data_IF_958809553583
#
_entry.id   IF_958809553583
#
_cell.length_a   1.000
_cell.length_b   1.000
_cell.length_c   1.000
_cell.angle_alpha   90.00
_cell.angle_beta   90.00
_cell.angle_gamma   90.00
#
_symmetry.space_group_name_H-M   'P 1'
#
loop_
_entity.id
_entity.type
_entity.pdbx_description
1 polymer ?
#
# COMPACT_ATOMS: atom_id res chain seq x y z
N UNK A 1 4.70 8.23 -5.12
CA UNK A 1 5.40 7.86 -3.72
C UNK A 1 6.00 6.27 -3.74
N UNK A 2 6.84 5.88 -3.07
CA UNK A 2 7.37 4.81 -2.27
C UNK A 2 7.06 4.82 -1.22
N UNK A 3 6.08 3.36 -1.26
CA UNK A 3 5.53 3.24 0.45
C UNK A 3 6.12 2.05 1.38
N UNK A 4 7.35 2.26 1.19
CA UNK A 4 8.56 1.70 1.79
C UNK A 4 9.04 0.35 1.42
N UNK A 5 10.11 -0.67 2.35
CA UNK A 5 10.69 -1.52 1.79
C UNK A 5 11.29 -1.24 0.50
N UNK A 6 12.33 0.07 0.35
CA UNK A 6 12.55 0.15 -0.57
C UNK A 6 14.06 -0.49 -1.09
N UNK A 7 14.65 -1.40 -0.16
CA UNK A 7 15.40 -2.61 -0.33
C UNK A 7 15.03 -3.65 0.66
N UNK A 8 15.62 -4.51 0.41
CA UNK A 8 15.35 -6.35 1.22
C UNK A 8 15.30 -6.33 2.23
N UNK A 9 16.80 -5.95 3.14
CA UNK A 9 17.42 -6.02 3.82
C UNK A 9 19.11 -4.74 4.30
N UNK A 10 18.67 -3.84 4.96
CA UNK A 10 19.88 -3.00 5.07
C UNK A 10 21.24 -3.94 5.87
N UNK A 11 20.94 -4.68 6.66
CA UNK A 11 21.94 -5.27 7.79
C UNK A 11 22.62 -6.57 6.90
N UNK A 12 22.12 -6.84 5.42
CA UNK A 12 22.80 -7.81 4.79
C UNK A 12 24.17 -6.99 4.22
N UNK A 13 23.18 -5.67 3.18
CA UNK A 13 24.39 -4.94 2.39
C UNK A 13 23.96 -3.61 2.06
N UNK A 14 24.56 -3.13 3.32
CA UNK A 14 24.10 -1.13 3.06
C UNK A 14 24.11 -0.56 1.94
N UNK A 15 25.05 -0.90 1.29
CA UNK A 15 25.15 0.20 -0.43
C UNK A 15 24.09 -0.39 -0.91
N UNK A 16 23.18 -1.08 -0.50
CA UNK A 16 21.57 -0.89 -1.72
C UNK A 16 20.89 0.27 -1.64
N UNK A 17 20.87 1.14 -0.81
CA UNK A 17 20.40 2.41 -1.18
C UNK A 17 20.83 3.20 -2.27
N UNK A 18 22.07 3.26 -2.73
CA UNK A 18 22.74 4.15 -3.62
C UNK A 18 22.38 3.82 -5.14
N UNK A 19 22.45 3.02 -5.71
CA UNK A 19 22.12 2.10 -7.12
C UNK A 19 20.54 2.22 -6.88
N UNK A 20 19.51 1.97 -6.51
CA UNK A 20 18.30 2.39 -6.22
C UNK A 20 17.79 3.66 -6.30
N UNK A 21 18.76 4.37 -5.60
CA UNK A 21 18.33 5.73 -5.62
C UNK A 21 18.64 6.27 -7.05
N UNK A 22 20.19 6.22 -7.70
CA UNK A 22 20.47 6.36 -9.02
C UNK A 22 19.61 5.79 -10.08
N UNK A 23 18.81 4.87 -9.51
CA UNK A 23 18.10 4.74 -10.63
C UNK A 23 16.63 5.16 -10.65
N UNK A 24 16.31 5.56 -9.69
CA UNK A 24 15.64 6.40 -9.34
C UNK A 24 15.07 7.58 -10.15
N UNK A 25 16.21 8.48 -9.75
CA UNK A 25 16.50 9.66 -10.19
C UNK A 25 16.83 9.81 -11.75
N UNK A 26 17.77 8.51 -12.35
CA UNK A 26 17.56 8.69 -13.80
C UNK A 26 16.16 8.75 -14.50
N UNK A 27 15.20 8.84 -13.70
CA UNK A 27 13.73 8.66 -14.49
C UNK A 27 13.41 9.82 -14.73
N UNK A 28 13.82 10.68 -14.57
CA UNK A 28 13.57 12.24 -14.38
C UNK A 28 12.62 12.47 -13.56
N UNK A 29 11.30 11.34 -12.72
CA UNK A 29 10.27 11.61 -11.92
C UNK A 29 10.77 12.02 -10.49
N UNK A 30 10.07 12.83 -9.56
CA UNK A 30 9.98 13.14 -8.23
C UNK A 30 9.58 11.93 -7.69
N UNK A 31 10.92 11.45 -6.82
CA UNK A 31 10.24 10.49 -5.67
C UNK A 31 10.17 10.79 -4.57
N UNK A 32 8.84 10.54 -4.00
CA UNK A 32 8.70 10.83 -2.16
C UNK A 32 8.59 9.33 -1.59
N UNK A 33 9.41 9.04 -0.28
CA UNK A 33 9.83 7.80 0.02
C UNK A 33 9.09 7.46 1.31
N UNK A 34 8.60 6.39 1.81
CA UNK A 34 8.27 6.00 3.04
C UNK A 34 9.03 5.18 3.92
N UNK A 35 9.24 5.06 5.07
CA UNK A 35 10.31 4.56 5.25
C UNK A 35 9.72 2.83 5.78
N UNK A 36 9.83 2.01 5.67
CA UNK A 36 9.58 0.48 5.67
C UNK A 36 10.33 -0.25 6.74
N UNK A 37 10.03 -1.55 6.77
CA UNK A 37 10.24 -2.43 7.87
C UNK A 37 11.69 -2.89 7.54
N UNK A 38 11.82 -3.31 6.44
CA UNK A 38 13.22 -4.15 5.61
C UNK A 38 14.19 -2.33 5.18
N UNK A 39 14.21 -1.28 5.27
CA UNK A 39 15.13 -0.09 5.42
C UNK A 39 15.42 0.56 6.68
N UNK A 40 15.25 -0.74 7.23
CA UNK A 40 15.99 -0.29 9.28
C UNK A 40 17.29 -0.33 9.21
N UNK A 41 18.17 0.30 9.93
CA UNK A 41 19.50 -0.39 10.57
C UNK A 41 18.77 -0.94 12.10
N UNK A 42 19.39 -2.56 11.70
CA UNK A 42 19.45 -3.25 12.42
C UNK A 42 20.73 -3.30 13.76
N UNK A 43 19.88 -4.05 14.77
CA UNK A 43 21.66 -4.12 15.80
C UNK A 43 21.41 -2.66 16.77
N UNK A 44 20.79 -1.38 16.46
CA UNK A 44 20.06 -0.43 17.17
C UNK A 44 19.34 -0.43 17.79
N UNK A 45 19.85 0.69 19.48
CA UNK A 45 18.59 0.41 20.29
C UNK A 45 17.11 0.89 20.35
N UNK A 46 17.21 2.16 19.69
CA UNK A 46 16.35 3.30 19.29
C UNK A 46 15.67 3.05 18.13
N UNK A 47 14.73 3.54 17.55
CA UNK A 47 13.59 3.42 16.34
C UNK A 47 14.44 4.24 15.33
N UNK A 48 15.03 5.84 16.64
CA UNK A 48 15.65 6.75 15.86
C UNK A 48 16.94 6.70 14.95
N UNK A 49 17.51 5.84 15.60
CA UNK A 49 18.89 5.36 15.60
C UNK A 49 18.90 4.07 13.65
N UNK A 50 17.64 3.37 14.35
CA UNK A 50 17.00 2.47 13.19
C UNK A 50 16.71 3.16 11.62
N UNK A 51 16.58 4.38 11.63
CA UNK A 51 16.48 5.23 10.39
C UNK A 51 17.53 6.01 9.77
N UNK A 52 18.76 5.73 10.38
CA UNK A 52 19.95 6.76 10.25
C UNK A 52 20.21 6.56 8.24
N UNK A 53 20.12 5.17 7.90
CA UNK A 53 21.12 5.25 6.74
C UNK A 53 20.09 5.54 6.12
N UNK A 54 18.63 5.38 6.11
CA UNK A 54 17.38 5.73 5.50
C UNK A 54 17.47 7.34 5.24
N UNK A 55 17.72 8.40 6.62
CA UNK A 55 17.78 9.71 6.24
C UNK A 55 19.11 10.14 5.70
N UNK A 56 20.05 9.36 5.82
CA UNK A 56 21.05 10.14 4.95
C UNK A 56 20.71 10.03 3.38
N UNK A 57 20.31 9.02 2.75
CA UNK A 57 19.68 9.08 1.28
C UNK A 57 18.32 9.54 0.72
N UNK A 58 17.50 9.40 0.95
CA UNK A 58 16.05 9.64 1.16
C UNK A 58 15.33 10.93 2.36
N UNK A 59 15.75 11.47 3.04
CA UNK A 59 15.72 12.87 4.16
C UNK A 59 14.90 12.60 5.41
N UNK A 60 13.73 12.70 5.49
CA UNK A 60 12.63 12.97 6.62
C UNK A 60 12.03 11.95 6.73
N UNK A 61 11.98 11.06 7.41
CA UNK A 61 10.92 10.18 7.79
C UNK A 61 9.47 9.83 7.95
N UNK A 62 9.30 11.55 8.56
CA UNK A 62 8.03 12.31 8.04
C UNK A 62 8.09 13.57 7.71
N UNK A 63 6.76 14.21 6.60
CA UNK A 63 6.92 15.23 6.08
C UNK A 63 5.76 15.44 5.52
N UNK A 64 5.20 16.75 5.05
CA UNK A 64 4.22 17.15 4.21
C UNK A 64 4.48 17.90 3.32
N UNK A 65 3.82 18.32 2.42
CA UNK A 65 3.71 18.93 1.47
C UNK A 65 2.37 18.83 0.32
N UNK A 66 2.27 19.63 -0.33
CA UNK A 66 1.02 20.16 -0.59
C UNK A 66 1.22 20.38 -2.56
N UNK A 67 0.50 19.70 -3.22
CA UNK A 67 1.16 19.25 -4.82
C UNK A 67 -0.60 19.77 -5.50
N UNK A 68 -1.00 20.86 -5.90
CA UNK A 68 -2.06 21.36 -6.38
C UNK A 68 -3.23 21.22 -4.81
N UNK A 69 -4.66 20.92 -4.91
CA UNK A 69 -5.61 21.11 -3.87
C UNK A 69 -5.30 20.35 -2.82
N UNK A 70 -3.84 19.44 -2.99
CA UNK A 70 -4.01 17.64 -2.10
C UNK A 70 -2.93 17.74 -1.01
N UNK A 71 -3.40 17.75 -0.18
CA UNK A 71 -2.50 18.07 1.41
C UNK A 71 -1.77 16.74 1.26
N UNK A 72 -0.59 16.02 1.19
CA UNK A 72 -0.07 15.05 1.44
C UNK A 72 1.23 14.99 2.38
N UNK A 73 1.02 13.98 3.39
CA UNK A 73 1.25 13.72 4.58
C UNK A 73 2.22 12.27 4.24
N UNK A 74 3.60 12.56 4.66
CA UNK A 74 4.18 11.07 4.75
C UNK A 74 4.50 11.01 6.07
N UNK A 75 4.35 9.31 6.94
CA UNK A 75 4.46 9.20 8.20
C UNK A 75 5.39 7.40 8.58
N UNK A 76 5.90 7.82 9.35
CA UNK A 76 6.67 6.89 9.53
C UNK A 76 6.26 6.14 10.96
N UNK A 77 5.88 4.78 10.36
CA UNK A 77 4.54 3.86 11.28
C UNK A 77 5.60 2.19 11.51
N UNK A 78 6.67 2.16 11.05
CA UNK A 78 7.73 1.15 11.20
C UNK A 78 8.54 1.17 12.63
N UNK A 79 7.97 1.02 13.91
CA UNK A 79 8.41 1.63 15.27
C UNK A 79 9.49 -0.02 15.37
N UNK A 80 10.72 0.21 15.48
CA UNK A 80 11.87 -0.51 16.09
C UNK A 80 12.20 -0.59 17.45
N UNK A 81 12.05 -1.46 18.12
CA UNK A 81 11.97 -2.04 19.23
C UNK A 81 12.98 -2.42 20.12
N UNK A 82 13.86 -1.96 19.59
CA UNK A 82 15.42 -2.38 19.86
C UNK A 82 15.88 -3.95 19.87
N UNK A 83 15.65 -4.54 19.16
CA UNK A 83 16.08 -6.63 18.70
C UNK A 83 15.81 -6.68 16.98
N UNK A 84 16.74 -7.27 17.07
CA UNK A 84 17.08 -7.85 15.56
C UNK A 84 15.41 -7.96 15.02
N UNK A 85 14.91 -7.60 14.19
CA UNK A 85 13.32 -7.80 13.30
C UNK A 85 12.79 -7.57 13.92
N UNK A 86 12.59 -7.14 15.13
CA UNK A 86 11.28 -6.52 16.00
C UNK A 86 10.97 -5.32 15.95
N UNK A 87 9.79 -4.85 14.99
CA UNK A 87 9.11 -3.68 14.99
C UNK A 87 7.72 -3.98 15.37
N UNK A 88 6.43 -3.12 15.05
CA UNK A 88 5.40 -2.84 15.34
C UNK A 88 5.08 -1.75 14.81
N UNK A 89 3.84 -1.88 14.28
CA UNK A 89 3.08 -0.71 13.71
C UNK A 89 2.45 0.50 14.57
N UNK A 90 3.23 1.58 14.42
CA UNK A 90 3.32 2.74 15.78
C UNK A 90 3.83 3.70 15.15
N UNK A 91 3.11 5.13 15.61
CA UNK A 91 3.18 6.67 15.44
C UNK A 91 3.27 6.73 16.78
N UNK A 92 4.61 7.33 16.56
CA UNK A 92 5.11 7.81 18.31
C UNK A 92 4.56 9.30 18.43
N UNK A 93 4.47 9.47 19.79
CA UNK A 93 3.90 10.85 20.22
C UNK A 93 4.25 11.71 19.20
N UNK A 94 5.78 12.14 19.12
CA UNK A 94 6.26 13.73 18.62
C UNK A 94 5.44 13.55 17.67
N UNK A 95 5.24 11.77 16.60
CA UNK A 95 5.00 12.53 15.31
C UNK A 95 3.65 12.80 14.97
N UNK A 96 3.01 12.00 16.16
CA UNK A 96 1.30 12.60 16.42
C UNK A 96 1.25 14.40 16.71
N UNK A 97 1.93 14.49 17.61
CA UNK A 97 2.36 15.96 17.97
C UNK A 97 2.09 16.67 16.45
N UNK A 98 3.04 16.31 15.79
CA UNK A 98 3.58 17.25 14.89
C UNK A 98 2.41 16.95 13.56
N UNK A 99 1.70 16.14 13.38
CA UNK A 99 0.61 15.63 12.27
C UNK A 99 -0.48 16.43 12.93
N UNK A 100 -0.73 16.32 14.13
CA UNK A 100 -1.64 17.95 14.65
C UNK A 100 -1.57 18.32 14.45
N UNK A 101 -0.24 19.29 14.58
CA UNK A 101 -0.03 20.97 13.90
C UNK A 101 -0.11 21.08 12.66
N UNK A 102 0.51 20.21 11.76
CA UNK A 102 0.47 20.03 10.32
C UNK A 102 -1.04 20.20 10.03
N UNK A 103 -1.58 19.34 10.06
CA UNK A 103 -3.65 19.51 9.93
C UNK A 103 -4.19 20.84 10.24
N UNK A 104 -3.67 20.98 11.56
CA UNK A 104 -4.63 22.65 11.66
C UNK A 104 -4.11 23.41 11.31
N UNK A 105 -3.38 23.67 10.06
CA UNK A 105 -3.08 24.36 9.07
C UNK A 105 -4.01 24.06 7.74
N UNK A 106 -4.34 23.13 7.34
CA UNK A 106 -5.11 22.21 6.44
C UNK A 106 -6.84 22.78 6.75
N UNK A 107 -7.28 23.41 5.86
CA UNK A 107 -8.96 23.58 5.70
C UNK A 107 -9.43 22.65 5.92
N UNK A 108 -10.44 22.23 6.21
CA UNK A 108 -11.85 21.03 6.70
C UNK A 108 -12.53 20.97 5.58
N UNK A 109 -12.27 19.39 5.08
CA UNK A 109 -12.94 19.26 3.89
C UNK A 109 -12.21 18.67 2.78
N UNK A 110 -11.00 19.58 3.30
CA UNK A 110 -9.85 19.16 1.93
C UNK A 110 -9.35 17.44 1.85
N UNK A 111 -9.05 17.25 0.63
CA UNK A 111 -8.25 16.24 0.48
C UNK A 111 -6.84 15.98 0.88
N UNK A 112 -7.02 15.28 1.59
CA UNK A 112 -5.71 14.45 2.84
C UNK A 112 -5.15 13.06 2.20
N UNK A 113 -3.73 12.97 1.82
CA UNK A 113 -3.61 11.82 1.15
C UNK A 113 -2.04 11.58 2.09
N UNK A 114 -2.78 10.13 2.92
CA UNK A 114 -1.34 10.43 3.87
C UNK A 114 -0.40 8.72 3.31
N UNK A 115 0.55 8.70 3.27
CA UNK A 115 1.56 7.48 2.87
C UNK A 115 2.29 7.45 4.13
N UNK A 116 2.33 5.82 4.27
CA UNK A 116 2.57 5.10 5.32
C UNK A 116 3.07 3.51 4.81
N UNK A 117 3.70 3.06 5.37
CA UNK A 117 4.44 1.81 4.92
C UNK A 117 3.17 0.26 5.65
N UNK A 118 2.86 0.00 7.10
CA UNK A 118 1.67 -0.55 7.38
C UNK A 118 0.92 -0.65 7.07
N UNK A 119 -0.50 -1.09 6.83
CA UNK A 119 -1.35 -0.73 6.75
C UNK A 119 -2.42 -0.58 7.88
N UNK A 120 -2.79 0.32 8.17
CA UNK A 120 -4.18 0.84 9.58
C UNK A 120 -4.57 -0.82 10.21
N UNK A 121 -5.11 -1.49 9.20
CA UNK A 121 -5.92 -2.45 9.31
C UNK A 121 -5.99 -3.86 8.55
N UNK A 122 -5.42 -4.90 8.74
CA UNK A 122 -4.98 -5.61 7.44
C UNK A 122 -5.92 -6.53 7.45
N UNK A 123 -5.82 -7.20 6.16
CA UNK A 123 -7.78 -7.99 6.07
C UNK A 123 -7.36 -9.08 7.21
N UNK A 124 -6.18 -10.10 7.56
CA UNK A 124 -6.23 -11.05 8.55
C UNK A 124 -6.96 -10.27 10.21
N UNK A 125 -6.60 -9.03 10.21
CA UNK A 125 -7.02 -8.62 11.40
C UNK A 125 -8.45 -7.67 11.34
N UNK A 126 -9.14 -7.97 9.80
CA UNK A 126 -9.71 -7.49 9.57
C UNK A 126 -11.31 -8.70 9.54
N UNK A 127 -10.44 -9.94 9.33
CA UNK A 127 -11.33 -11.09 9.52
C UNK A 127 -11.09 -12.13 11.00
N UNK A 128 -10.75 -11.39 12.00
CA UNK A 128 -10.80 -11.89 13.08
C UNK A 128 -9.93 -12.93 13.34
N UNK A 129 -8.45 -13.28 12.17
CA UNK A 129 -7.29 -13.59 12.26
C UNK A 129 -6.36 -13.59 13.33
N UNK A 130 -6.52 -11.90 13.80
CA UNK A 130 -5.42 -10.66 14.43
C UNK A 130 -5.18 -11.71 15.97
N UNK A 131 -3.68 -11.73 15.80
CA UNK A 131 -3.35 -12.11 17.25
C UNK A 131 -2.37 -11.04 17.98
N UNK A 132 -1.82 -10.98 19.06
CA UNK A 132 -1.28 -9.92 19.13
C UNK A 132 0.51 -10.19 18.66
N UNK A 133 0.64 -11.22 18.48
CA UNK A 133 2.04 -11.60 17.45
C UNK A 133 2.22 -10.51 16.48
N UNK A 134 0.93 -10.22 15.47
CA UNK A 134 1.14 -9.57 14.52
C UNK A 134 0.69 -8.25 14.36
N UNK A 135 1.01 -7.36 15.71
CA UNK A 135 1.31 -6.17 15.99
C UNK A 135 2.10 -5.42 14.99
N UNK A 136 3.27 -6.14 13.72
CA UNK A 136 3.75 -5.52 12.67
C UNK A 136 2.90 -5.40 11.84
N UNK A 137 2.22 -6.35 11.41
CA UNK A 137 0.90 -6.30 10.50
C UNK A 137 -0.10 -5.22 10.05
N UNK A 138 0.28 -4.08 11.81
CA UNK A 138 -0.74 -3.05 11.63
C UNK A 138 -0.72 -1.84 12.48
N UNK A 139 -1.28 -0.73 11.82
CA UNK A 139 -1.44 0.21 12.47
C UNK A 139 -1.58 0.50 13.93
N UNK A 140 -1.24 0.03 14.90
CA UNK A 140 -1.28 -0.32 16.62
C UNK A 140 -2.68 0.75 16.93
N UNK A 141 -1.83 1.85 16.85
CA UNK A 141 -2.44 3.35 17.40
C UNK A 141 -3.53 3.77 16.53
N UNK A 142 -3.85 3.09 15.09
CA UNK A 142 -4.71 4.01 14.01
C UNK A 142 -5.81 4.70 14.34
N UNK A 143 -6.65 4.52 15.52
CA UNK A 143 -8.03 5.48 16.16
C UNK A 143 -7.25 6.89 16.24
N UNK A 144 -5.77 6.58 16.69
CA UNK A 144 -5.44 8.44 16.62
C UNK A 144 -5.55 9.20 15.29
N UNK A 145 -4.89 8.06 14.30
CA UNK A 145 -5.21 8.62 13.38
C UNK A 145 -6.59 9.04 12.65
N UNK A 146 -7.07 7.88 12.79
CA UNK A 146 -7.99 8.02 11.97
C UNK A 146 -9.17 9.31 12.77
N UNK A 147 -9.41 9.85 14.17
CA UNK A 147 -9.70 11.43 14.55
C UNK A 147 -9.12 12.21 14.06
N UNK A 148 -7.86 12.19 13.96
CA UNK A 148 -6.98 13.29 13.35
C UNK A 148 -7.77 13.75 11.63
N UNK A 149 -7.75 12.50 11.15
CA UNK A 149 -8.48 12.78 9.59
C UNK A 149 -9.51 13.26 9.44
N UNK A 150 -10.70 13.09 10.58
CA UNK A 150 -12.22 13.29 10.71
C UNK A 150 -12.66 14.20 9.94
N UNK A 151 -11.81 15.65 10.24
CA UNK A 151 -12.60 16.46 9.22
C UNK A 151 -12.04 16.43 7.72
N UNK A 152 -11.81 15.74 7.26
CA UNK A 152 -10.88 15.71 5.71
C UNK A 152 -11.37 14.43 4.83
N UNK A 153 -11.62 15.00 3.66
CA UNK A 153 -11.53 13.71 2.76
C UNK A 153 -10.38 13.11 2.36
N UNK A 154 -10.02 11.86 3.21
CA UNK A 154 -9.00 11.44 3.63
C UNK A 154 -8.88 10.14 2.57
N UNK A 155 -7.67 9.83 2.14
CA UNK A 155 -6.71 8.66 1.64
C UNK A 155 -5.38 8.09 2.04
N UNK A 156 -5.28 6.88 2.75
CA UNK A 156 -4.42 5.98 3.11
C UNK A 156 -4.09 5.42 2.21
N UNK A 157 -2.46 5.68 1.37
CA UNK A 157 -1.88 4.56 0.60
C UNK A 157 -0.85 3.75 1.67
N UNK A 158 -0.87 2.58 1.44
CA UNK A 158 0.24 2.12 2.33
C UNK A 158 0.56 0.37 1.44
N UNK A 159 1.10 -0.52 1.98
CA UNK A 159 2.13 -1.19 1.31
C UNK A 159 1.86 -2.73 2.60
N UNK A 160 3.63 -3.22 2.59
CA UNK A 160 3.85 -3.93 3.20
C UNK A 160 2.78 -5.58 3.48
N UNK A 161 1.53 -5.72 2.97
CA UNK A 161 1.12 -6.75 2.77
C UNK A 161 1.01 -7.57 1.84
N UNK A 162 1.90 -7.47 0.71
CA UNK A 162 2.29 -8.12 -0.76
C UNK A 162 0.83 -8.13 -1.64
N UNK A 163 -0.34 -7.70 -1.13
CA UNK A 163 -1.51 -7.73 -2.33
C UNK A 163 -1.69 -6.38 -2.43
N UNK A 164 -2.77 -6.24 -3.16
CA UNK A 164 -3.61 -4.99 -3.45
C UNK A 164 -4.97 -5.18 -3.00
N UNK A 165 -4.90 -3.96 -2.08
CA UNK A 165 -6.34 -3.98 -1.39
C UNK A 165 -7.01 -2.32 -1.20
N UNK A 166 -8.26 -2.42 -1.32
CA UNK A 166 -9.31 -1.50 -1.20
C UNK A 166 -10.23 -0.82 -0.01
N UNK A 167 -10.40 -0.50 0.74
CA UNK A 167 -11.51 -0.40 2.09
C UNK A 167 -11.31 1.16 2.38
N UNK A 168 -12.60 1.00 2.92
CA UNK A 168 -12.82 2.08 3.77
C UNK A 168 -13.04 2.05 5.51
N UNK A 169 -11.99 2.01 5.81
CA UNK A 169 -11.95 2.05 7.76
C UNK A 169 -13.13 2.85 8.33
N UNK A 170 -13.17 4.16 7.59
CA UNK A 170 -14.32 4.98 7.95
C UNK A 170 -14.61 5.66 7.51
N UNK A 171 -16.18 6.36 7.26
CA UNK A 171 -17.06 6.95 6.17
C UNK A 171 -16.20 8.15 5.36
N UNK A 172 -15.35 8.65 6.17
CA UNK A 172 -14.38 10.12 5.55
C UNK A 172 -13.03 9.40 5.03
N UNK A 173 -12.47 7.90 5.06
CA UNK A 173 -11.13 7.50 5.03
C UNK A 173 -10.93 6.44 4.07
N UNK A 174 -10.54 6.37 3.00
CA UNK A 174 -10.01 5.31 2.17
C UNK A 174 -9.36 4.88 2.21
N UNK A 175 -8.68 3.59 2.29
CA UNK A 175 -7.04 3.27 2.43
C UNK A 175 -7.12 2.12 1.32
N UNK A 176 -5.65 2.53 0.31
CA UNK A 176 -5.33 1.68 -0.62
C UNK A 176 -3.53 0.84 -0.39
N UNK A 177 -3.96 -0.32 -0.06
CA UNK A 177 -2.91 -1.15 0.09
C UNK A 177 -2.21 -1.95 -0.71
N UNK A 178 -0.92 -1.59 -1.51
CA UNK A 178 -0.27 -2.01 -2.51
C UNK A 178 0.14 -3.11 -2.42
N UNK A 179 0.55 -4.06 -3.69
CA UNK A 179 1.58 -4.95 -3.65
C UNK A 179 3.34 -4.46 -3.56
N UNK A 180 3.90 -5.12 -3.70
CA UNK A 180 5.32 -4.67 -4.18
C UNK A 180 5.75 -4.57 -5.73
N UNK A 181 5.73 -4.00 -6.35
CA UNK A 181 6.35 -4.01 -7.42
C UNK A 181 7.63 -5.20 -7.49
N UNK A 182 8.26 -5.49 -6.77
CA UNK A 182 9.12 -7.15 -7.09
C UNK A 182 8.37 -8.82 -7.07
N UNK A 183 6.92 -8.08 -6.71
CA UNK A 183 5.42 -9.12 -6.77
C UNK A 183 6.03 -10.31 -5.68
N UNK A 184 6.07 -11.41 -6.00
CA UNK A 184 6.77 -12.48 -4.87
C UNK A 184 8.33 -12.56 -5.02
N UNK A 185 9.06 -11.34 -4.50
CA UNK A 185 10.19 -11.45 -4.48
C UNK A 185 11.37 -11.47 -5.47
N UNK A 186 10.86 -11.51 -6.75
CA UNK A 186 11.31 -11.49 -8.25
C UNK A 186 11.10 -13.13 -8.32
N UNK A 187 10.57 -13.82 -7.31
CA UNK A 187 10.60 -15.39 -7.82
C UNK A 187 9.25 -15.74 -8.81
N UNK A 188 8.49 -15.14 -8.91
CA UNK A 188 7.37 -15.05 -9.64
C UNK A 188 6.89 -13.56 -10.09
N UNK A 189 6.18 -14.18 -11.65
CA UNK A 189 6.05 -12.48 -12.15
C UNK A 189 4.68 -11.58 -11.47
N UNK A 190 3.93 -12.43 -10.89
CA UNK A 190 2.76 -12.14 -9.97
C UNK A 190 2.95 -11.99 -8.05
N UNK A 191 2.14 -10.66 -7.87
CA UNK A 191 2.13 -10.79 -6.07
C UNK A 191 0.99 -11.86 -5.39
N UNK A 192 1.21 -11.90 -4.43
CA UNK A 192 0.57 -12.88 -3.85
C UNK A 192 -1.33 -13.03 -3.60
N UNK A 193 -1.49 -11.92 -4.80
CA UNK A 193 -3.11 -11.76 -4.72
C UNK A 193 -3.25 -11.87 -6.37
N UNK A 194 -2.12 -12.54 -7.02
CA UNK A 194 -1.80 -13.11 -8.44
C UNK A 194 -1.71 -12.38 -9.45
N UNK A 195 -1.46 -10.62 -9.28
CA UNK A 195 -2.16 -9.93 -10.01
C UNK A 195 -0.26 -9.45 -10.27
N UNK A 196 -0.01 -8.91 -11.65
CA UNK A 196 1.23 -9.05 -12.56
C UNK A 196 1.95 -7.22 -11.56
N UNK A 197 3.28 -7.66 -11.76
CA UNK A 197 3.76 -6.49 -11.05
C UNK A 197 3.21 -5.07 -11.93
N UNK A 198 3.32 -3.89 -10.51
CA UNK A 198 2.57 -2.81 -11.42
C UNK A 198 2.62 -1.73 -10.24
N UNK A 199 1.60 -0.50 -9.90
CA UNK A 199 1.72 0.33 -9.12
C UNK A 199 0.65 0.81 -9.36
N UNK A 200 0.06 1.81 -8.46
CA UNK A 200 -1.11 2.06 -8.18
C UNK A 200 -0.78 3.84 -8.96
N UNK A 201 -1.80 3.91 -9.95
CA UNK A 201 -2.21 5.88 -10.72
C UNK A 201 -3.00 5.86 -10.25
N UNK A 202 -2.93 7.37 -9.30
CA UNK A 202 -4.20 8.29 -8.93
C UNK A 202 -4.00 9.71 -9.31
N UNK A 203 -4.99 9.90 -10.10
CA UNK A 203 -5.41 11.38 -10.98
C UNK A 203 -6.58 11.90 -10.16
N UNK A 204 -5.55 13.16 -9.63
CA UNK A 204 -6.73 14.23 -9.34
C UNK A 204 -7.17 15.47 -10.05
N UNK A 205 -8.55 15.36 -9.90
CA UNK A 205 -9.11 16.98 -10.38
C UNK A 205 -9.80 17.69 -9.51
N UNK A 206 -9.51 18.58 -8.98
CA UNK A 206 -9.51 19.32 -8.06
C UNK A 206 -9.79 18.50 -6.97
N UNK A 207 -11.02 18.49 -5.94
CA UNK A 207 -10.90 17.52 -4.98
C UNK A 207 -11.63 16.21 -5.01
N UNK A 208 -11.77 15.56 -7.07
CA UNK A 208 -12.35 14.44 -7.05
C UNK A 208 -10.88 13.53 -7.10
N UNK A 209 -10.97 12.55 -6.78
CA UNK A 209 -10.10 11.28 -7.34
C UNK A 209 -10.14 9.89 -7.75
N UNK A 210 -9.30 9.85 -8.70
CA UNK A 210 -10.22 8.68 -9.64
C UNK A 210 -8.34 7.68 -9.63
N UNK A 211 -8.54 6.42 -9.80
CA UNK A 211 -7.63 5.51 -9.63
C UNK A 211 -7.96 4.36 -10.27
N UNK A 212 -6.70 3.12 -11.22
CA UNK A 212 -6.40 2.20 -11.61
C UNK A 212 -5.17 1.90 -11.09
N UNK A 213 -5.13 0.57 -11.52
CA UNK A 213 -3.74 -0.05 -11.34
C UNK A 213 -3.30 -0.16 -12.48
N UNK A 214 -1.67 0.05 -12.70
CA UNK A 214 -0.99 0.07 -13.88
C UNK A 214 0.23 -1.33 -13.86
N UNK A 215 -0.55 -2.16 -14.28
CA UNK A 215 0.94 -3.56 -14.53
C UNK A 215 1.57 -2.64 -15.57
N UNK A 216 2.95 -3.19 -15.32
CA UNK A 216 4.39 -2.91 -16.00
C UNK A 216 4.16 -3.46 -17.40
N UNK A 217 3.53 -4.39 -17.70
CA UNK A 217 4.05 -4.75 -19.55
C UNK A 217 2.53 -4.41 -19.91
N UNK A 218 1.31 -3.84 -19.43
CA UNK A 218 -0.02 -4.13 -19.52
C UNK A 218 -0.20 -2.74 -19.97
N UNK A 219 -1.14 -2.30 -20.97
CA UNK A 219 -2.15 -1.25 -21.48
C UNK A 219 -3.19 -0.39 -20.11
N UNK A 220 -2.90 0.17 -19.72
CA UNK A 220 -4.45 1.15 -18.62
C UNK A 220 -5.60 0.38 -19.13
N UNK A 221 -6.12 -0.15 -20.36
CA UNK A 221 -6.99 -0.50 -20.30
C UNK A 221 -7.32 -2.39 -19.86
N UNK A 222 -6.25 -3.06 -19.12
CA UNK A 222 -6.25 -3.84 -18.71
C UNK A 222 -6.39 -3.98 -17.53
N UNK A 223 -7.20 -4.43 -16.73
CA UNK A 223 -7.61 -4.18 -15.05
C UNK A 223 -7.62 -5.44 -14.54
N UNK A 224 -7.68 -6.50 -15.11
CA UNK A 224 -7.95 -7.93 -14.31
C UNK A 224 -7.48 -9.16 -15.52
N UNK A 225 -7.37 -10.01 -14.51
CA UNK A 225 -7.11 -11.75 -15.74
C UNK A 225 -7.95 -12.35 -15.18
N UNK A 226 -8.13 -13.12 -16.97
CA UNK A 226 -9.56 -14.16 -16.91
C UNK A 226 -9.26 -14.92 -17.37
N UNK A 227 -10.05 -16.19 -16.81
CA UNK A 227 -9.78 -17.87 -16.65
C UNK A 227 -11.02 -18.16 -17.09
N UNK A 228 -10.81 -19.08 -18.37
CA UNK A 228 -12.16 -19.63 -18.72
C UNK A 228 -12.86 -20.43 -18.25
N UNK A 229 -13.42 -21.10 -19.03
CA UNK A 229 -14.58 -22.44 -18.73
C UNK A 229 -13.75 -23.65 -18.50
N UNK A 230 -13.61 -24.46 -17.40
CA UNK A 230 -12.54 -25.43 -17.22
C UNK A 230 -11.20 -25.24 -16.53
N UNK A 231 -11.10 -23.79 -16.81
CA UNK A 231 -9.46 -23.76 -16.27
C UNK A 231 -9.44 -23.51 -14.80
N UNK A 232 -10.72 -23.23 -13.61
CA UNK A 232 -11.05 -22.95 -12.41
C UNK A 232 -11.53 -24.65 -11.90
N UNK A 233 -10.35 -25.26 -11.71
CA UNK A 233 -11.01 -26.62 -11.23
C UNK A 233 -12.14 -26.66 -10.01
N UNK A 234 -12.38 -25.42 -9.18
CA UNK A 234 -13.15 -25.62 -8.24
C UNK A 234 -14.42 -25.41 -8.89
N UNK A 235 -14.46 -24.64 -10.30
CA UNK A 235 -15.91 -24.20 -10.51
C UNK A 235 -15.29 -24.14 -12.20
N UNK A 236 -15.64 -25.82 -12.58
CA UNK A 236 -15.28 -26.15 -13.98
C UNK A 236 -16.32 -25.09 -14.70
N UNK A 237 -17.13 -25.07 -14.46
CA UNK A 237 -18.42 -24.78 -15.44
C UNK A 237 -18.79 -23.02 -15.22
N UNK A 238 -17.19 -22.51 -14.90
CA UNK A 238 -17.92 -21.03 -14.47
C UNK A 238 -16.54 -20.36 -15.52
N UNK A 239 -17.05 -19.06 -15.84
CA UNK A 239 -15.81 -18.10 -15.92
C UNK A 239 -15.57 -17.31 -14.72
N UNK A 240 -13.73 -17.34 -14.39
CA UNK A 240 -13.51 -16.60 -12.97
C UNK A 240 -12.78 -15.50 -13.91
N UNK A 241 -12.76 -14.50 -12.44
CA UNK A 241 -11.82 -13.11 -13.32
C UNK A 241 -11.36 -12.62 -11.86
N UNK A 242 -9.77 -12.20 -12.14
CA UNK A 242 -9.47 -11.77 -10.71
C UNK A 242 -9.08 -9.96 -11.41
N UNK A 243 -10.05 -9.07 -10.84
CA UNK A 243 -10.08 -7.79 -10.94
C UNK A 243 -8.75 -7.42 -10.27
N UNK A 244 -7.74 -6.77 -10.55
CA UNK A 244 -6.95 -6.09 -9.73
C UNK A 244 -6.92 -4.96 -9.45
N UNK A 245 -6.77 -4.49 -8.05
CA UNK A 245 -7.05 -3.02 -7.76
C UNK A 245 -8.60 -2.92 -7.29
N UNK A 246 -9.11 -4.32 -7.33
CA UNK A 246 -10.83 -3.89 -6.61
C UNK A 246 -10.91 -3.27 -5.66
N UNK A 247 -12.26 -2.79 -5.93
CA UNK A 247 -12.93 -1.47 -5.27
C UNK A 247 -14.00 -1.74 -4.59
N UNK A 248 -14.33 -2.03 -3.60
CA UNK A 248 -16.15 -2.89 -2.74
C UNK A 248 -17.35 -1.93 -2.98
N UNK A 249 -16.95 -0.87 -3.72
CA UNK A 249 -18.06 -0.62 -4.36
C UNK A 249 -18.57 -0.25 -6.05
N UNK A 250 -17.22 -1.43 -6.76
CA UNK A 250 -17.42 -1.59 -7.90
C UNK A 250 -18.23 -2.80 -8.19
N UNK A 251 -19.14 -2.72 -9.47
CA UNK A 251 -19.65 -3.88 -9.74
C UNK A 251 -19.10 -4.26 -11.19
N UNK A 252 -18.37 -5.98 -11.21
CA UNK A 252 -18.08 -6.24 -12.31
C UNK A 252 -19.46 -7.10 -12.88
N UNK A 253 -19.36 -6.72 -14.26
CA UNK A 253 -20.21 -6.90 -15.44
C UNK A 253 -19.84 -7.41 -16.38
N UNK A 254 -20.09 -9.30 -17.06
CA UNK A 254 -19.66 -9.57 -18.29
C UNK A 254 -20.80 -9.71 -19.47
N UNK A 255 -20.32 -9.68 -20.41
CA UNK A 255 -21.12 -9.94 -21.42
C UNK A 255 -20.92 -10.71 -22.31
N UNK A 256 -21.80 -11.46 -23.10
CA UNK A 256 -21.15 -12.38 -24.63
C UNK A 256 -21.71 -11.92 -25.86
N UNK A 257 -21.05 -11.90 -26.74
CA UNK A 257 -21.52 -11.62 -28.13
C UNK A 257 -22.06 -9.60 -28.02
N UNK A 258 -21.21 -9.25 -27.14
CA UNK A 258 -22.04 -7.67 -26.80
C UNK A 258 -23.20 -7.70 -25.95
N UNK A 259 -23.77 -8.62 -25.41
CA UNK A 259 -25.27 -8.55 -24.83
C UNK A 259 -24.74 -9.22 -23.25
N UNK A 260 -25.34 -7.83 -22.08
CA UNK A 260 -25.16 -7.97 -21.08
C UNK A 260 -25.55 -9.28 -20.22
N UNK A 261 -24.94 -10.05 -19.59
CA UNK A 261 -25.26 -11.43 -18.73
C UNK A 261 -25.23 -11.11 -17.28
N UNK A 262 -25.22 -9.70 -16.62
CA UNK A 262 -25.33 -9.19 -15.45
C UNK A 262 -24.12 -9.39 -14.72
N UNK A 263 -23.98 -9.37 -13.21
CA UNK A 263 -22.91 -9.04 -12.10
C UNK A 263 -22.42 -10.42 -12.03
N UNK A 264 -21.43 -10.49 -12.06
CA UNK A 264 -20.41 -11.31 -11.41
C UNK A 264 -20.16 -11.60 -10.22
N UNK A 265 -20.49 -12.70 -9.74
CA UNK A 265 -20.50 -13.39 -8.08
C UNK A 265 -19.08 -13.23 -7.70
N UNK A 266 -18.86 -12.15 -6.80
CA UNK A 266 -17.65 -12.30 -5.79
C UNK A 266 -17.20 -13.35 -4.92
N UNK A 267 -16.43 -14.18 -4.82
CA UNK A 267 -15.91 -14.87 -4.60
C UNK A 267 -14.48 -15.07 -3.29
N UNK A 268 -13.60 -15.40 -2.18
CA UNK A 268 -12.63 -15.82 -1.83
C UNK A 268 -12.31 -17.12 -2.32
N UNK A 269 -10.98 -16.97 -2.34
CA UNK A 269 -10.13 -18.19 -3.34
C UNK A 269 -8.71 -17.60 -3.94
N UNK A 270 -7.86 -18.94 -3.95
CA UNK A 270 -6.28 -18.43 -4.44
C UNK A 270 -6.40 -18.16 -5.90
N UNK A 271 -6.18 -16.59 -6.69
CA UNK A 271 -5.65 -16.83 -7.95
C UNK A 271 -5.29 -18.47 -8.42
N UNK A 272 -5.33 -18.41 -9.60
CA UNK A 272 -4.97 -19.75 -10.47
C UNK A 272 -3.78 -19.84 -10.69
N UNK A 273 -3.29 -18.58 -10.78
CA UNK A 273 -1.72 -18.77 -11.04
C UNK A 273 -0.89 -18.65 -9.97
N UNK A 274 -1.27 -18.65 -8.75
CA UNK A 274 -0.92 -19.56 -7.58
C UNK A 274 -0.91 -20.78 -7.61
N UNK A 275 -1.72 -21.54 -8.24
CA UNK A 275 -1.84 -22.57 -7.40
C UNK A 275 -0.81 -23.83 -8.30
N UNK A 276 0.22 -23.48 -9.38
CA UNK A 276 1.56 -24.32 -9.29
C UNK A 276 2.86 -23.79 -8.72
N UNK A 277 2.64 -22.88 -8.17
CA UNK A 277 4.10 -22.24 -7.25
C UNK A 277 4.65 -22.92 -6.17
#
# INVERSE_FOLDING_TARGET
VVCGDIIGDIDRRPPLFEPVSEALAASGVAFFYVAGNHDMDLGVRTSDRAKRSFKEHFGPTYYAFDRGRVHYVVLDDCFYIGRSYLYVGYLDERQLRWLEQDLATVPAGRTVVVCLHIPTWSRAARSGEWSREESHKVLNNRRALYRMLEPYNAHILSAHEHYNENYTPEPHLFEHVHAPLSTLFWQAPWSMDGIPAGYGVYEFDGDGLTWYYKAADHPRSRQFTAYGVGEDRRRPDAVTVNVWNWDPAWQVVWYENGEPRGPMTRYTGYDLSLIHI
#
